data_IF_334728020283
#
_entry.id   IF_334728020283
#
_cell.length_a   1.000
_cell.length_b   1.000
_cell.length_c   1.000
_cell.angle_alpha   90.00
_cell.angle_beta   90.00
_cell.angle_gamma   90.00
#
_symmetry.space_group_name_H-M   'P 1'
#
loop_
_entity.id
_entity.type
_entity.pdbx_description
1 polymer ?
#
# COMPACT_ATOMS: atom_id res chain seq x y z
N UNK A 1 -0.88 -6.48 -0.31
CA UNK A 1 -1.68 -6.67 -1.01
C UNK A 1 -2.77 -6.18 0.01
N UNK A 2 -3.75 -5.32 -0.19
CA UNK A 2 -4.68 -5.30 0.88
C UNK A 2 -6.00 -5.68 0.04
N UNK A 3 -6.80 -5.79 0.20
CA UNK A 3 -8.37 -5.90 -0.69
C UNK A 3 -9.37 -5.49 0.24
N UNK A 4 -10.38 -4.82 0.03
CA UNK A 4 -11.20 -4.26 0.33
C UNK A 4 -12.15 -5.61 0.15
N UNK A 5 -12.88 -6.50 1.05
CA UNK A 5 -13.84 -7.47 1.40
C UNK A 5 -15.40 -7.39 0.21
N UNK A 6 -15.86 -6.07 0.70
CA UNK A 6 -17.15 -5.34 0.31
C UNK A 6 -17.13 -4.98 -1.26
N UNK A 7 -15.95 -3.99 -1.75
CA UNK A 7 -16.06 -3.97 -3.44
C UNK A 7 -15.10 -4.84 -3.88
N UNK A 8 -14.19 -5.86 -3.57
CA UNK A 8 -12.90 -5.97 -4.58
C UNK A 8 -12.01 -5.60 -4.66
N UNK A 9 -11.99 -4.25 -3.95
CA UNK A 9 -11.01 -2.90 -4.28
C UNK A 9 -9.68 -3.36 -4.30
N UNK A 10 -8.33 -2.97 -4.45
CA UNK A 10 -7.26 -3.72 -4.12
C UNK A 10 -6.54 -2.46 -4.44
N UNK A 11 -5.55 -2.05 -3.07
CA UNK A 11 -4.19 -1.44 -2.82
C UNK A 11 -3.17 -2.30 -2.83
N UNK A 12 -2.27 -2.39 -4.06
CA UNK A 12 -1.27 -2.75 -3.72
C UNK A 12 0.21 -1.71 -3.75
N UNK A 13 1.17 -2.16 -2.75
CA UNK A 13 2.49 -1.85 -2.25
C UNK A 13 3.60 -2.74 -2.94
N UNK A 14 4.02 -2.78 -4.11
CA UNK A 14 5.23 -3.22 -5.23
C UNK A 14 6.35 -2.56 -5.09
N UNK A 15 7.54 -3.48 -5.17
CA UNK A 15 8.62 -2.65 -5.61
C UNK A 15 8.97 -3.13 -6.72
N UNK A 16 9.51 -2.33 -7.33
CA UNK A 16 9.70 -2.66 -8.73
C UNK A 16 11.30 -3.99 -8.93
N UNK A 17 11.55 -4.65 -9.96
CA UNK A 17 12.27 -5.85 -9.74
C UNK A 17 13.56 -4.85 -9.98
N UNK A 18 14.86 -5.75 -9.08
CA UNK A 18 16.16 -5.22 -9.48
C UNK A 18 16.65 -5.11 -10.88
N UNK A 19 17.35 -4.42 -11.37
CA UNK A 19 17.18 -4.62 -12.81
C UNK A 19 16.75 -3.40 -13.71
N UNK A 20 15.00 -3.26 -13.17
CA UNK A 20 14.60 -2.30 -13.77
C UNK A 20 14.74 -0.54 -13.73
N UNK A 21 14.35 -0.28 -14.80
CA UNK A 21 14.65 1.29 -15.26
C UNK A 21 14.25 1.89 -13.85
N UNK A 22 13.70 1.74 -12.90
CA UNK A 22 13.32 2.07 -11.52
C UNK A 22 13.69 1.27 -10.16
N UNK A 23 14.71 0.36 -10.23
CA UNK A 23 14.94 -0.58 -9.39
C UNK A 23 15.19 0.42 -8.25
N UNK A 24 14.52 -0.95 -7.18
CA UNK A 24 14.13 -0.13 -5.79
C UNK A 24 13.29 0.97 -5.35
N UNK A 25 12.93 1.37 -6.27
CA UNK A 25 11.50 2.25 -6.28
C UNK A 25 10.69 1.31 -5.69
N UNK A 26 9.18 2.20 -4.79
CA UNK A 26 7.69 1.03 -4.77
C UNK A 26 7.31 1.99 -5.51
N UNK A 27 5.95 1.47 -6.05
CA UNK A 27 4.99 2.05 -6.10
C UNK A 27 3.25 1.60 -5.78
N UNK A 28 2.40 2.33 -6.20
CA UNK A 28 1.14 1.83 -5.47
C UNK A 28 0.41 1.78 -6.49
N UNK A 29 -0.77 0.32 -6.57
CA UNK A 29 -1.30 0.34 -7.79
C UNK A 29 -2.96 -0.68 -7.56
N UNK A 30 -3.54 -0.11 -8.04
CA UNK A 30 -5.21 -0.79 -7.72
C UNK A 30 -4.99 -2.72 -8.66
N UNK A 31 -4.00 -2.93 -9.23
CA UNK A 31 -3.52 -3.80 -9.60
C UNK A 31 -4.50 -3.99 -11.38
N UNK A 32 -5.11 -2.79 -11.93
CA UNK A 32 -5.46 -2.82 -13.30
C UNK A 32 -5.53 -1.37 -13.42
N UNK A 33 -4.42 -0.75 -13.16
CA UNK A 33 -4.24 0.57 -13.39
C UNK A 33 -2.54 0.71 -13.70
N UNK A 34 -2.44 1.33 -14.47
CA UNK A 34 -0.81 2.03 -14.52
C UNK A 34 -0.09 2.25 -13.06
N UNK A 35 0.84 1.83 -12.37
CA UNK A 35 1.63 1.91 -11.14
C UNK A 35 2.01 3.63 -10.73
N UNK A 36 1.74 4.20 -9.42
CA UNK A 36 2.07 5.55 -9.15
C UNK A 36 3.47 5.30 -8.36
N UNK A 37 4.22 5.44 -8.62
CA UNK A 37 5.52 5.65 -7.66
C UNK A 37 5.76 6.81 -6.74
N UNK A 38 6.40 6.41 -5.77
CA UNK A 38 6.33 7.34 -4.73
C UNK A 38 4.77 8.21 -4.12
N UNK A 39 3.86 6.64 -4.60
CA UNK A 39 2.44 7.43 -4.31
C UNK A 39 1.98 7.82 -2.82
N UNK A 40 2.96 7.38 -1.87
CA UNK A 40 2.83 7.49 -0.46
C UNK A 40 3.63 8.56 -0.01
N UNK A 41 2.99 9.58 1.12
CA UNK A 41 3.41 10.38 1.44
C UNK A 41 3.47 10.41 3.02
N UNK A 42 3.19 9.73 3.45
CA UNK A 42 3.66 8.89 4.84
C UNK A 42 2.18 7.66 5.39
N UNK A 43 2.62 7.02 6.37
CA UNK A 43 2.05 6.08 6.56
C UNK A 43 1.70 5.80 7.87
N UNK A 44 1.28 5.21 8.63
CA UNK A 44 0.68 5.35 10.26
C UNK A 44 0.09 3.54 10.39
N UNK A 45 0.14 3.33 11.72
CA UNK A 45 -0.70 2.18 12.34
C UNK A 45 -1.36 2.72 13.65
N UNK A 46 -2.51 2.64 13.71
CA UNK A 46 -3.67 2.81 14.70
C UNK A 46 -4.28 2.07 15.08
N UNK A 47 -3.56 1.28 15.75
CA UNK A 47 -3.97 -0.27 16.70
C UNK A 47 -4.13 -1.61 15.87
N UNK A 48 -5.20 -1.59 15.37
CA UNK A 48 -5.27 -2.96 13.92
C UNK A 48 -5.03 -2.17 13.03
N UNK A 49 -5.62 -1.30 12.49
CA UNK A 49 -5.20 -0.32 11.04
C UNK A 49 -4.17 0.45 10.84
N UNK A 50 -3.94 0.39 9.16
CA UNK A 50 -3.25 0.76 8.39
C UNK A 50 -3.44 1.66 7.80
N UNK A 51 -3.23 3.26 8.03
CA UNK A 51 -3.56 4.51 7.33
C UNK A 51 -2.52 4.56 6.39
N UNK A 52 -2.50 5.35 5.02
CA UNK A 52 -1.73 5.76 3.84
C UNK A 52 -2.30 6.97 3.68
N UNK A 53 -1.60 7.79 3.76
CA UNK A 53 -1.46 9.50 3.33
C UNK A 53 -0.67 9.53 1.84
N UNK A 54 -2.06 9.97 0.75
CA UNK A 54 -1.84 9.73 -0.71
C UNK A 54 -1.46 11.42 -1.27
N UNK A 55 0.03 10.96 -1.94
CA UNK A 55 0.10 12.41 -3.02
C UNK A 55 -1.46 12.62 -3.96
N UNK A 56 -1.53 13.88 -3.89
CA UNK A 56 -2.59 14.14 -5.32
C UNK A 56 -2.65 13.55 -6.56
N UNK A 57 -1.31 12.72 -7.02
CA UNK A 57 -1.89 11.91 -8.18
C UNK A 57 -2.33 10.68 -7.73
N UNK A 58 -2.06 9.99 -6.48
CA UNK A 58 -2.21 8.26 -5.82
C UNK A 58 -3.69 9.26 -5.48
N UNK A 59 -3.87 9.90 -4.82
CA UNK A 59 -5.47 10.22 -4.44
C UNK A 59 -6.43 10.35 -5.58
N UNK A 60 -6.16 10.49 -7.02
CA UNK A 60 -7.18 10.46 -7.61
C UNK A 60 -7.71 9.37 -8.03
N UNK A 61 -6.58 8.10 -8.64
CA UNK A 61 -7.04 6.89 -8.44
C UNK A 61 -7.78 6.41 -7.17
N UNK A 62 -7.88 6.54 -6.50
CA UNK A 62 -8.20 5.82 -5.31
C UNK A 62 -9.55 6.37 -4.35
N UNK A 63 -9.37 8.00 -4.89
CA UNK A 63 -10.45 8.83 -4.96
C UNK A 63 -10.79 9.56 -2.98
N UNK A 64 -9.49 9.05 -2.86
CA UNK A 64 -9.49 9.50 -1.36
C UNK A 64 -8.00 9.98 -1.20
N UNK A 65 -7.23 11.01 -0.16
CA UNK A 65 -6.55 11.89 0.12
C UNK A 65 -6.20 10.27 1.81
N UNK A 66 -6.40 9.45 2.39
CA UNK A 66 -6.23 8.95 3.31
C UNK A 66 -6.75 7.47 2.96
N UNK A 67 -5.84 6.46 2.69
CA UNK A 67 -6.89 5.15 2.74
C UNK A 67 -6.60 4.82 3.73
N UNK A 68 -7.39 3.82 4.72
CA UNK A 68 -7.51 3.24 6.08
C UNK A 68 -8.28 1.67 5.55
N UNK A 69 -7.20 0.92 6.25
CA UNK A 69 -7.33 -0.61 6.13
C UNK A 69 -7.64 -1.02 7.79
N UNK A 70 -8.72 -1.66 7.68
CA UNK A 70 -8.55 -2.65 9.57
C UNK A 70 -7.83 -4.11 8.50
N UNK A 71 -6.98 -4.52 9.39
CA UNK A 71 -6.30 -5.52 9.51
C UNK A 71 -6.99 -6.98 10.00
N UNK A 72 -7.34 -7.88 9.00
CA UNK A 72 -7.57 -9.06 9.34
C UNK A 72 -6.18 -9.92 9.21
N UNK A 73 -5.42 -10.55 10.03
CA UNK A 73 -4.52 -11.18 9.23
C UNK A 73 -4.63 -12.53 8.80
N UNK A 74 -4.13 -13.27 8.05
CA UNK A 74 -4.22 -14.63 7.35
C UNK A 74 -2.96 -15.29 8.13
N UNK A 75 -3.51 -16.80 8.02
CA UNK A 75 -2.50 -17.64 8.59
C UNK A 75 -1.84 -17.32 10.13
N UNK A 76 -0.64 -17.49 9.76
CA UNK A 76 0.25 -17.51 11.12
C UNK A 76 0.78 -16.17 11.12
N UNK A 77 0.83 -14.86 10.05
CA UNK A 77 0.85 -13.76 10.18
C UNK A 77 0.22 -12.68 11.63
N UNK A 78 1.12 -11.59 11.79
CA UNK A 78 0.56 -11.12 13.02
C UNK A 78 0.61 -9.72 12.50
N UNK A 79 -0.18 -8.68 12.34
CA UNK A 79 -0.48 -7.44 12.39
C UNK A 79 0.95 -6.66 12.31
N UNK A 80 1.80 -7.13 13.21
CA UNK A 80 3.23 -6.57 13.53
C UNK A 80 3.98 -6.72 12.32
N UNK A 81 4.16 -8.57 11.76
CA UNK A 81 4.99 -8.59 10.55
C UNK A 81 4.42 -7.80 9.56
N UNK A 82 3.33 -7.36 9.25
CA UNK A 82 2.38 -6.99 8.29
C UNK A 82 3.09 -5.36 8.22
N UNK A 83 2.84 -4.94 9.59
CA UNK A 83 3.97 -3.41 9.67
C UNK A 83 5.09 -3.32 9.39
N UNK A 84 6.13 -4.03 9.85
CA UNK A 84 7.20 -4.76 9.50
C UNK A 84 7.68 -4.53 7.94
N UNK A 85 6.61 -5.63 7.69
CA UNK A 85 6.66 -5.47 5.59
C UNK A 85 7.05 -3.71 5.14
N UNK A 86 5.44 -3.28 5.68
CA UNK A 86 4.83 -2.39 4.89
C UNK A 86 6.52 -1.13 5.07
N UNK A 87 7.10 -0.83 6.70
CA UNK A 87 8.10 -0.44 6.61
C UNK A 87 9.05 -0.37 5.56
N UNK A 88 9.78 -2.02 5.75
CA UNK A 88 10.67 -3.05 4.55
C UNK A 88 10.43 -2.03 3.50
N UNK A 89 8.61 -1.97 2.44
CA UNK A 89 8.71 -1.48 1.59
C UNK A 89 8.94 -0.30 1.43
N UNK A 90 8.30 0.69 1.59
CA UNK A 90 8.48 2.11 1.58
C UNK A 90 9.58 2.92 2.19
N UNK A 91 11.21 1.96 2.25
CA UNK A 91 12.50 2.66 2.68
C UNK A 91 13.27 3.14 1.63
#
# INVERSE_FOLDING_TARGET
MFIDDESLACFQIQRDLTGGPRADEYCVTTGASAPIYGGIVEWRRVEDRLEFALTRRASRLFGDEVLSFEISPVDEATIDDIAAHVDRLLR
#
